data_IF_432515966739
#
_entry.id   IF_432515966739
#
_cell.length_a   1.000
_cell.length_b   1.000
_cell.length_c   1.000
_cell.angle_alpha   90.00
_cell.angle_beta   90.00
_cell.angle_gamma   90.00
#
_symmetry.space_group_name_H-M   'P 1'
#
loop_
_entity.id
_entity.type
_entity.pdbx_description
1 polymer ?
#
# COMPACT_ATOMS: atom_id res chain seq x y z
N UNK A 1 -11.94 -55.88 -64.62
CA UNK A 1 -11.54 -56.29 -63.09
C UNK A 1 -11.30 -55.02 -62.28
N UNK A 2 -11.90 -54.40 -61.68
CA UNK A 2 -11.91 -53.27 -60.32
C UNK A 2 -10.84 -53.61 -59.32
N UNK A 3 -9.75 -52.89 -59.12
CA UNK A 3 -9.49 -53.17 -57.77
C UNK A 3 -10.06 -52.60 -56.55
N UNK A 4 -9.72 -53.57 -55.31
CA UNK A 4 -10.68 -53.70 -53.87
C UNK A 4 -10.43 -52.23 -53.24
N UNK A 5 -11.86 -51.98 -52.63
CA UNK A 5 -11.56 -50.89 -51.87
C UNK A 5 -10.70 -50.77 -50.96
N UNK A 6 -10.26 -49.44 -50.54
CA UNK A 6 -9.23 -48.97 -49.24
C UNK A 6 -9.72 -49.79 -47.85
N UNK A 7 -9.29 -50.46 -46.66
CA UNK A 7 -9.82 -50.48 -45.71
C UNK A 7 -10.62 -49.41 -44.78
N UNK A 8 -11.43 -49.35 -44.51
CA UNK A 8 -12.09 -48.14 -43.84
C UNK A 8 -10.96 -48.13 -42.46
N UNK A 9 -10.78 -47.20 -41.95
CA UNK A 9 -10.10 -47.19 -40.82
C UNK A 9 -11.07 -46.27 -39.62
N UNK A 10 -11.31 -47.26 -38.52
CA UNK A 10 -11.76 -46.92 -37.58
C UNK A 10 -11.75 -45.26 -36.98
N UNK A 11 -12.21 -44.89 -36.41
CA UNK A 11 -11.67 -43.66 -35.17
C UNK A 11 -10.78 -44.31 -34.49
N UNK A 12 -10.37 -43.65 -33.88
CA UNK A 12 -9.61 -44.07 -32.58
C UNK A 12 -10.49 -43.71 -31.35
N UNK A 13 -10.31 -44.66 -30.41
CA UNK A 13 -11.57 -44.69 -28.81
C UNK A 13 -10.99 -43.44 -28.22
N UNK A 14 -12.42 -43.09 -27.58
CA UNK A 14 -12.15 -41.98 -26.71
C UNK A 14 -10.80 -42.02 -25.58
N UNK A 15 -10.21 -41.40 -24.93
CA UNK A 15 -9.03 -41.43 -24.27
C UNK A 15 -10.11 -41.89 -23.12
N UNK A 16 -9.36 -42.93 -22.00
CA UNK A 16 -9.49 -42.86 -20.69
C UNK A 16 -9.87 -41.67 -19.88
N UNK A 17 -11.20 -42.01 -18.86
CA UNK A 17 -11.36 -41.09 -17.48
C UNK A 17 -10.48 -40.86 -16.76
N UNK A 18 -9.76 -39.77 -16.33
CA UNK A 18 -8.52 -39.44 -15.76
C UNK A 18 -9.05 -39.86 -14.64
N UNK A 19 -8.22 -40.65 -13.49
CA UNK A 19 -8.42 -40.65 -12.03
C UNK A 19 -8.84 -39.47 -11.21
N UNK A 20 -9.66 -39.46 -11.05
CA UNK A 20 -10.57 -38.35 -9.95
C UNK A 20 -9.47 -38.37 -8.77
N UNK A 21 -8.41 -37.73 -9.00
CA UNK A 21 -6.90 -38.15 -7.60
C UNK A 21 -6.55 -36.77 -7.78
N UNK A 22 -6.97 -35.60 -8.03
CA UNK A 22 -6.50 -34.22 -7.58
C UNK A 22 -7.65 -33.50 -7.01
N UNK A 23 -8.35 -34.10 -6.04
CA UNK A 23 -9.05 -33.14 -4.95
C UNK A 23 -7.96 -32.68 -4.08
N UNK A 24 -7.82 -31.51 -4.75
CA UNK A 24 -7.65 -30.74 -3.57
C UNK A 24 -6.46 -31.20 -1.79
N UNK A 25 -5.40 -30.64 -2.29
CA UNK A 25 -4.51 -30.62 -1.24
C UNK A 25 -4.93 -29.04 -0.56
N UNK A 26 -7.02 -28.93 -0.58
CA UNK A 26 -7.15 -28.36 0.78
C UNK A 26 -6.68 -28.89 2.12
N UNK A 27 -6.51 -29.21 1.84
CA UNK A 27 -6.40 -29.98 3.67
C UNK A 27 -4.63 -29.45 4.16
N UNK A 28 -4.20 -28.73 3.55
CA UNK A 28 -3.56 -27.47 3.96
C UNK A 28 -4.66 -26.60 4.77
N UNK A 29 -5.69 -27.00 5.57
CA UNK A 29 -6.67 -26.23 5.98
C UNK A 29 -6.19 -24.87 6.89
N UNK A 30 -6.01 -23.61 6.60
CA UNK A 30 -6.59 -22.23 6.98
C UNK A 30 -5.37 -22.17 8.55
N UNK A 31 -4.04 -22.78 8.38
CA UNK A 31 -3.37 -21.64 8.87
C UNK A 31 -3.27 -20.60 9.29
N UNK A 32 -3.45 -19.99 10.47
CA UNK A 32 -3.28 -18.50 10.75
C UNK A 32 -2.16 -17.85 9.90
N UNK A 33 -2.26 -16.84 9.30
CA UNK A 33 -0.96 -15.97 9.18
C UNK A 33 -0.34 -15.51 10.28
N UNK A 34 0.62 -16.20 10.70
CA UNK A 34 1.69 -15.97 11.79
C UNK A 34 1.91 -14.43 11.63
N UNK A 35 1.98 -13.46 12.98
CA UNK A 35 2.81 -12.36 12.98
C UNK A 35 3.79 -12.22 12.67
N UNK A 36 4.08 -11.28 11.56
CA UNK A 36 5.67 -11.38 11.01
C UNK A 36 6.43 -11.31 11.97
N UNK A 37 7.88 -11.75 12.08
CA UNK A 37 8.81 -11.72 12.54
C UNK A 37 9.71 -10.52 12.05
N UNK A 38 10.15 -9.40 12.38
CA UNK A 38 11.07 -8.19 12.54
C UNK A 38 12.67 -8.75 12.39
N UNK A 39 12.65 -9.86 11.81
CA UNK A 39 14.30 -10.37 11.74
C UNK A 39 15.58 -10.04 10.80
N UNK A 40 16.33 -9.88 10.89
CA UNK A 40 17.29 -9.70 9.80
C UNK A 40 17.81 -10.94 9.97
N UNK A 41 17.91 -11.50 8.43
CA UNK A 41 18.54 -12.54 8.32
C UNK A 41 19.87 -12.50 8.09
N UNK A 42 20.78 -13.46 8.36
CA UNK A 42 22.16 -13.48 8.68
C UNK A 42 22.44 -14.44 7.24
N UNK A 43 23.46 -13.63 6.70
CA UNK A 43 24.39 -13.84 4.96
C UNK A 43 24.71 -15.37 5.19
N UNK A 44 24.86 -16.26 4.16
CA UNK A 44 25.22 -17.77 4.56
C UNK A 44 26.99 -17.47 4.31
N UNK A 45 27.51 -16.39 3.60
CA UNK A 45 28.94 -15.97 3.59
C UNK A 45 29.49 -16.02 5.55
N UNK A 46 29.04 -15.37 6.20
CA UNK A 46 28.75 -15.11 7.26
C UNK A 46 29.04 -16.31 8.49
N UNK A 47 28.27 -17.13 8.23
CA UNK A 47 27.79 -18.50 8.77
C UNK A 47 28.59 -20.04 8.40
N UNK A 48 28.47 -19.79 7.18
CA UNK A 48 29.80 -21.60 6.42
C UNK A 48 31.35 -20.92 6.55
N UNK A 49 31.35 -22.06 7.25
CA UNK A 49 33.04 -22.24 7.75
C UNK A 49 33.67 -21.94 9.29
N UNK A 50 32.41 -21.09 9.61
CA UNK A 50 32.62 -20.98 10.93
C UNK A 50 31.78 -21.63 11.77
N UNK A 51 32.68 -21.57 13.65
CA UNK A 51 32.17 -21.86 14.36
C UNK A 51 31.26 -21.09 14.59
N UNK A 52 29.66 -21.27 14.73
CA UNK A 52 28.27 -20.65 14.98
C UNK A 52 27.68 -21.85 15.31
N UNK A 53 26.48 -21.15 16.19
CA UNK A 53 25.59 -21.96 16.57
C UNK A 53 24.55 -22.39 16.23
N UNK A 54 24.41 -21.41 14.21
CA UNK A 54 23.54 -22.11 13.19
C UNK A 54 24.16 -23.36 12.78
N UNK A 55 25.14 -23.45 12.82
CA UNK A 55 26.40 -24.84 12.29
C UNK A 55 25.95 -26.14 12.90
N UNK A 56 25.23 -25.82 14.29
CA UNK A 56 25.23 -27.01 14.95
C UNK A 56 23.77 -27.12 15.47
N UNK A 57 22.93 -27.81 14.92
CA UNK A 57 21.37 -27.75 14.90
C UNK A 57 21.09 -28.86 16.03
N UNK A 58 20.50 -28.19 17.28
CA UNK A 58 20.36 -29.44 18.18
C UNK A 58 18.99 -30.16 18.01
N UNK A 59 18.67 -31.40 17.81
CA UNK A 59 17.58 -32.42 17.28
C UNK A 59 16.33 -31.17 18.47
N UNK A 60 15.73 -30.90 17.94
CA UNK A 60 14.47 -29.58 18.78
C UNK A 60 12.91 -29.92 17.99
N UNK A 61 12.24 -30.59 18.78
CA UNK A 61 10.55 -30.98 18.36
C UNK A 61 9.75 -30.02 18.66
N UNK A 62 9.43 -28.84 17.34
CA UNK A 62 8.50 -27.78 18.17
C UNK A 62 7.23 -27.77 17.64
N UNK A 63 6.25 -27.25 18.50
CA UNK A 63 4.61 -27.10 18.65
C UNK A 63 3.90 -26.20 17.55
N UNK A 64 4.08 -26.57 16.54
CA UNK A 64 3.60 -25.48 15.49
C UNK A 64 2.29 -25.30 16.06
N UNK A 65 1.10 -25.92 16.24
CA UNK A 65 -0.36 -26.21 16.76
C UNK A 65 -0.06 -24.77 18.09
N UNK A 66 0.39 -25.18 18.57
CA UNK A 66 0.33 -23.87 19.78
C UNK A 66 0.83 -22.67 19.29
N UNK A 67 1.65 -22.43 18.36
CA UNK A 67 2.07 -21.01 17.48
C UNK A 67 0.93 -20.48 16.45
N UNK A 68 0.65 -21.23 15.96
CA UNK A 68 -1.30 -20.75 15.64
C UNK A 68 -1.97 -20.33 16.09
N UNK A 69 -1.85 -20.83 17.63
CA UNK A 69 -3.20 -20.22 18.59
C UNK A 69 -2.53 -19.41 19.31
N UNK A 70 -1.37 -18.88 19.77
CA UNK A 70 -0.77 -17.63 20.44
C UNK A 70 -0.38 -16.41 19.08
N UNK A 71 0.25 -17.09 17.99
CA UNK A 71 0.95 -16.02 17.37
C UNK A 71 0.24 -15.89 15.94
N UNK A 72 -1.20 -16.64 15.50
CA UNK A 72 -2.11 -16.42 14.60
C UNK A 72 -2.97 -15.19 14.45
N UNK A 73 -2.84 -14.43 13.18
CA UNK A 73 -3.27 -13.50 12.86
C UNK A 73 -5.07 -13.62 12.71
N UNK A 74 -5.51 -14.07 13.71
CA UNK A 74 -6.96 -13.61 13.85
C UNK A 74 -7.92 -13.30 12.51
N UNK A 75 -8.27 -13.70 11.69
CA UNK A 75 -8.91 -13.33 10.74
C UNK A 75 -10.19 -12.57 10.86
N UNK A 76 -10.02 -11.66 12.12
CA UNK A 76 -11.35 -10.80 12.23
C UNK A 76 -11.68 -10.58 11.07
N UNK A 77 -12.93 -11.40 10.90
CA UNK A 77 -13.86 -11.17 10.04
C UNK A 77 -14.78 -9.92 10.13
N UNK A 78 -14.05 -9.01 9.13
CA UNK A 78 -14.80 -7.80 8.78
C UNK A 78 -16.43 -8.22 8.31
N UNK A 79 -16.97 -7.85 9.15
CA UNK A 79 -18.53 -7.39 9.25
C UNK A 79 -18.75 -7.44 7.64
N UNK A 80 -19.48 -8.34 6.95
CA UNK A 80 -19.55 -7.22 5.72
C UNK A 80 -20.27 -6.38 5.50
N UNK A 81 -19.66 -4.88 5.09
CA UNK A 81 -20.13 -3.58 5.43
C UNK A 81 -21.75 -3.76 4.62
N UNK A 82 -22.42 -3.86 6.14
CA UNK A 82 -24.25 -3.61 5.37
C UNK A 82 -23.86 -1.80 4.85
N UNK A 83 -24.26 -1.61 3.93
CA UNK A 83 -24.27 -0.25 3.10
C UNK A 83 -25.26 0.32 4.15
N UNK A 84 -25.77 1.71 4.58
CA UNK A 84 -26.11 2.07 5.16
C UNK A 84 -25.30 2.68 6.52
N UNK A 85 -25.29 4.13 6.23
CA UNK A 85 -25.83 5.10 7.66
C UNK A 85 -24.20 5.80 8.35
N UNK A 86 -24.00 6.92 7.74
CA UNK A 86 -23.47 8.06 8.74
C UNK A 86 -22.72 7.90 10.01
N UNK A 87 -21.26 7.81 9.84
CA UNK A 87 -20.63 7.91 10.62
C UNK A 87 -18.89 8.58 10.57
N UNK A 88 -19.50 10.50 11.21
CA UNK A 88 -18.11 11.31 10.51
C UNK A 88 -16.84 10.46 11.51
N UNK A 89 -15.95 10.12 11.04
CA UNK A 89 -14.41 10.05 12.10
C UNK A 89 -13.52 9.05 11.52
N UNK A 90 -12.63 9.83 10.80
CA UNK A 90 -11.11 9.00 9.92
C UNK A 90 -11.38 8.37 9.12
N UNK A 91 -11.57 8.32 8.00
CA UNK A 91 -10.71 8.04 6.92
C UNK A 91 -9.41 7.56 6.90
N UNK A 92 -9.18 6.30 6.42
CA UNK A 92 -7.56 5.97 6.30
C UNK A 92 -7.53 6.36 5.13
N UNK A 93 -6.07 7.10 4.83
CA UNK A 93 -5.59 7.48 3.85
C UNK A 93 -4.97 6.16 3.71
N UNK A 94 -5.56 6.16 1.85
CA UNK A 94 -5.65 5.03 1.63
C UNK A 94 -6.12 4.15 0.13
N UNK A 95 -7.59 4.52 0.68
CA UNK A 95 -8.44 4.35 -0.65
C UNK A 95 -8.47 5.82 -1.50
N UNK A 96 -8.15 5.06 -2.63
CA UNK A 96 -8.56 6.39 -4.06
C UNK A 96 -10.47 6.47 -4.01
N UNK A 97 -10.50 7.46 -3.93
CA UNK A 97 -12.18 7.89 -3.76
C UNK A 97 -12.45 7.87 -5.52
N UNK A 98 -12.93 6.77 -6.46
CA UNK A 98 -12.29 6.16 -7.60
C UNK A 98 -13.09 7.32 -8.23
N UNK A 99 -13.57 8.43 -8.21
CA UNK A 99 -14.54 9.81 -8.87
C UNK A 99 -13.72 10.75 -8.40
N UNK A 100 -12.91 11.02 -7.67
CA UNK A 100 -12.04 12.34 -7.71
C UNK A 100 -11.26 12.53 -9.03
N UNK A 101 -11.87 13.71 -9.84
CA UNK A 101 -10.54 14.17 -10.48
C UNK A 101 -8.64 13.82 -10.06
N UNK A 102 -7.97 13.36 -10.94
CA UNK A 102 -6.82 13.10 -10.33
C UNK A 102 -6.16 14.78 -9.70
N UNK A 103 -6.24 14.66 -8.97
CA UNK A 103 -5.21 16.20 -8.31
C UNK A 103 -3.29 15.22 -8.33
N UNK A 104 -3.23 16.25 -9.25
CA UNK A 104 -1.55 16.26 -9.39
C UNK A 104 -1.09 17.19 -8.02
N UNK A 105 0.07 16.33 -7.10
CA UNK A 105 0.95 17.59 -6.00
C UNK A 105 1.61 17.89 -6.99
N UNK A 106 2.28 19.08 -7.04
CA UNK A 106 3.59 19.75 -7.28
C UNK A 106 4.93 19.62 -6.34
N UNK A 107 4.29 19.21 -4.95
CA UNK A 107 5.03 19.03 -3.61
C UNK A 107 6.04 17.95 -3.76
N UNK A 108 6.72 17.72 -3.26
CA UNK A 108 7.05 16.32 -2.84
C UNK A 108 6.11 15.66 -0.97
N UNK A 109 6.19 14.24 -1.08
CA UNK A 109 5.53 13.69 -0.07
C UNK A 109 5.51 14.73 1.39
N UNK A 110 6.89 14.42 1.45
CA UNK A 110 7.31 14.82 3.02
C UNK A 110 7.27 16.77 3.14
N UNK A 111 7.75 17.34 1.82
CA UNK A 111 7.30 18.60 2.02
C UNK A 111 5.41 19.05 2.26
N UNK A 112 4.84 18.45 1.25
CA UNK A 112 3.52 17.82 1.34
C UNK A 112 2.67 17.98 3.00
N UNK A 113 3.50 16.55 3.31
CA UNK A 113 3.16 17.01 4.50
C UNK A 113 3.30 17.94 5.72
N UNK A 114 4.63 18.30 5.56
CA UNK A 114 4.96 19.33 6.65
C UNK A 114 4.34 20.90 6.29
N UNK A 115 3.52 21.39 5.14
CA UNK A 115 2.96 22.35 4.92
C UNK A 115 1.71 22.35 5.70
N UNK A 116 0.98 20.60 5.01
CA UNK A 116 -0.17 20.23 5.47
C UNK A 116 -0.58 20.20 6.98
N UNK A 117 0.69 19.73 7.37
CA UNK A 117 0.44 19.71 9.21
C UNK A 117 0.74 20.99 9.52
N UNK A 118 1.34 22.26 9.35
CA UNK A 118 1.75 23.74 9.84
C UNK A 118 0.39 24.17 9.74
N UNK A 119 -0.03 24.67 8.19
CA UNK A 119 -1.12 25.39 7.72
C UNK A 119 -3.03 25.09 8.50
N UNK A 120 -2.81 23.58 9.33
CA UNK A 120 -3.81 23.41 10.14
C UNK A 120 -3.98 23.82 11.55
N UNK A 121 -2.36 24.32 12.01
CA UNK A 121 -2.37 25.04 13.21
C UNK A 121 -3.09 26.65 13.27
N UNK A 122 -3.21 26.89 11.64
CA UNK A 122 -3.64 28.37 11.86
C UNK A 122 -5.14 28.40 11.77
N UNK A 123 -5.74 27.34 11.74
CA UNK A 123 -7.75 27.02 12.26
C UNK A 123 -8.72 27.56 10.94
N UNK A 124 -7.71 28.65 10.02
CA UNK A 124 -8.83 29.93 9.19
C UNK A 124 -8.15 29.17 7.80
N UNK A 125 -9.23 29.89 6.76
CA UNK A 125 -9.03 29.40 5.36
C UNK A 125 -8.08 29.81 4.77
N UNK A 126 -6.93 28.96 4.04
CA UNK A 126 -6.00 29.99 3.19
C UNK A 126 -6.37 31.31 2.78
N UNK A 127 -7.55 31.60 2.35
CA UNK A 127 -7.63 32.60 1.37
C UNK A 127 -7.36 33.83 2.85
N UNK A 128 -8.41 33.74 4.18
CA UNK A 128 -8.05 34.34 5.08
C UNK A 128 -6.67 35.00 5.65
N UNK A 129 -5.92 33.57 5.63
CA UNK A 129 -4.64 34.12 6.37
C UNK A 129 -3.65 34.62 5.43
N UNK A 130 -4.08 34.69 3.77
CA UNK A 130 -3.26 35.29 2.88
C UNK A 130 -4.08 36.99 2.95
N UNK A 131 -5.26 37.42 3.28
CA UNK A 131 -5.41 38.53 3.20
C UNK A 131 -4.91 38.89 4.56
N UNK A 132 -4.90 38.36 5.81
CA UNK A 132 -4.43 39.06 6.85
C UNK A 132 -2.94 39.14 6.72
N UNK A 133 -2.45 38.61 6.02
CA UNK A 133 -0.58 38.62 5.77
C UNK A 133 -0.79 40.32 5.10
N UNK A 134 -1.95 39.98 4.01
CA UNK A 134 -1.75 41.62 3.06
C UNK A 134 -2.18 42.74 3.60
N UNK A 135 -2.88 42.61 4.33
CA UNK A 135 -3.63 43.87 5.68
C UNK A 135 -2.79 44.31 6.60
N UNK A 136 -1.40 43.22 7.08
CA UNK A 136 -0.53 43.57 8.14
C UNK A 136 -1.21 42.85 9.51
N UNK A 137 -2.12 42.42 9.27
CA UNK A 137 -2.96 41.95 10.86
C UNK A 137 -2.41 40.22 11.36
N UNK A 138 -1.09 40.51 11.36
CA UNK A 138 -0.36 39.89 12.31
C UNK A 138 -0.28 38.89 13.51
N UNK A 139 -0.70 39.86 14.31
CA UNK A 139 -1.17 40.14 15.55
C UNK A 139 -1.63 38.68 16.58
N UNK A 140 -2.46 37.79 15.53
CA UNK A 140 -3.59 37.18 16.29
C UNK A 140 -2.63 35.59 15.49
N UNK A 141 -1.33 35.56 15.44
CA UNK A 141 -0.56 34.38 15.04
C UNK A 141 0.54 34.33 15.41
N UNK A 142 0.68 35.53 16.46
CA UNK A 142 2.30 35.37 16.87
C UNK A 142 3.81 34.82 16.16
N UNK A 143 4.42 35.90 16.75
CA UNK A 143 5.93 35.70 16.04
C UNK A 143 6.63 34.28 15.88
N UNK A 144 6.68 33.42 16.48
CA UNK A 144 7.03 32.11 16.08
C UNK A 144 6.03 31.53 14.79
N UNK A 145 4.66 31.59 14.95
CA UNK A 145 4.09 30.95 13.91
C UNK A 145 4.34 31.84 12.35
N UNK A 146 4.58 33.07 12.26
CA UNK A 146 5.21 33.97 11.67
C UNK A 146 6.26 33.47 11.07
N UNK A 147 7.22 33.43 11.85
CA UNK A 147 8.62 32.66 11.64
C UNK A 147 9.23 31.73 10.76
N UNK A 148 7.91 30.56 11.58
CA UNK A 148 7.70 29.19 10.66
C UNK A 148 7.16 28.96 9.22
N UNK A 149 5.84 29.87 9.11
CA UNK A 149 5.47 30.38 7.85
C UNK A 149 6.40 31.16 6.85
N UNK A 150 7.68 31.72 7.17
CA UNK A 150 8.80 32.39 6.39
C UNK A 150 9.52 30.93 6.21
N UNK A 151 9.67 29.63 6.76
CA UNK A 151 10.79 28.93 6.71
C UNK A 151 9.77 28.00 5.50
N UNK A 152 8.31 28.27 5.48
CA UNK A 152 7.74 27.11 4.24
C UNK A 152 7.29 27.89 3.31
N UNK A 153 8.14 29.17 2.84
CA UNK A 153 8.06 29.52 1.61
C UNK A 153 8.32 28.59 0.64
N UNK A 154 7.64 29.17 -0.74
CA UNK A 154 8.13 28.10 -2.03
C UNK A 154 9.67 28.28 -2.00
N UNK A 155 10.01 27.35 -2.63
CA UNK A 155 11.73 27.75 -3.47
C UNK A 155 11.14 27.69 -4.62
N UNK A 156 12.01 28.49 -5.58
CA UNK A 156 12.57 29.13 -6.74
C UNK A 156 12.18 28.18 -7.49
N UNK A 157 12.01 26.79 -7.14
CA UNK A 157 11.94 25.77 -8.47
C UNK A 157 9.91 25.44 -8.26
N UNK A 158 9.66 25.69 -7.00
CA UNK A 158 8.38 25.08 -6.72
C UNK A 158 7.39 26.26 -7.62
N UNK A 159 8.13 27.81 -7.27
CA UNK A 159 7.47 28.83 -8.17
C UNK A 159 7.13 28.82 -9.98
N UNK A 160 8.64 28.47 -10.27
CA UNK A 160 8.67 27.46 -11.48
C UNK A 160 7.84 26.35 -12.09
N UNK A 161 7.93 25.59 -11.27
CA UNK A 161 6.39 24.68 -11.41
C UNK A 161 5.32 24.61 -11.44
N UNK A 162 5.23 25.81 -10.25
CA UNK A 162 3.81 26.57 -10.28
C UNK A 162 3.40 27.20 -11.10
N UNK A 163 4.14 27.82 -11.99
CA UNK A 163 3.80 28.94 -12.78
C UNK A 163 3.78 28.32 -14.38
N UNK A 164 4.88 27.18 -14.25
CA UNK A 164 4.07 26.39 -15.49
C UNK A 164 2.83 25.45 -15.81
N UNK A 165 2.62 24.85 -14.47
CA UNK A 165 1.51 24.53 -14.41
C UNK A 165 0.20 25.37 -14.50
N UNK A 166 0.11 26.29 -14.43
CA UNK A 166 -0.80 27.32 -14.40
C UNK A 166 -1.01 27.56 -15.75
N UNK A 167 0.61 27.98 -16.52
CA UNK A 167 0.55 28.16 -18.06
C UNK A 167 -0.24 27.74 -18.88
N UNK A 168 -0.01 25.94 -18.20
CA UNK A 168 -0.34 24.58 -19.32
C UNK A 168 -2.04 25.00 -18.80
N UNK A 169 -2.42 25.16 -17.56
CA UNK A 169 -3.54 25.62 -17.33
C UNK A 169 -4.69 26.14 -17.96
N UNK A 170 -3.97 27.58 -18.33
CA UNK A 170 -4.44 28.71 -18.67
C UNK A 170 -4.62 28.15 -20.18
N UNK A 171 -3.53 27.53 -21.07
CA UNK A 171 -3.84 27.27 -22.17
C UNK A 171 -2.95 28.45 -23.15
N UNK A 172 -1.96 28.63 -22.60
CA UNK A 172 -1.11 29.90 -22.34
C UNK A 172 0.38 29.35 -23.32
N UNK A 173 0.43 28.16 -23.22
CA UNK A 173 1.76 27.54 -24.04
C UNK A 173 1.10 27.56 -25.60
#
# INVERSE_FOLDING_TARGET
MSPPPPPAISPPPPPPPLPSGLQNSRDVLQRSKLRNLNWDLIPKEKVEGRQSVWNSPDEFHFDLSSLDELFGQQKRSRPPKKDGSLRHGLRPIGSPLRNAPEKVSLLDGKRSMNVGIFLRQFKSAVREIVEDIRQGNGQHYGSEMLSELCKMLPETEEVLWSSVCLSISSGSI
#
